data_IF_276963877995
#
_entry.id   IF_276963877995
#
_cell.length_a   1.000
_cell.length_b   1.000
_cell.length_c   1.000
_cell.angle_alpha   90.00
_cell.angle_beta   90.00
_cell.angle_gamma   90.00
#
_symmetry.space_group_name_H-M   'P 1'
#
loop_
_entity.id
_entity.type
_entity.pdbx_description
1 polymer ?
#
# COMPACT_ATOMS: atom_id res chain seq x y z
N UNK A 1 -9.12 14.46 -17.04
CA UNK A 1 -8.78 15.15 -15.84
C UNK A 1 -9.19 14.18 -14.93
N UNK A 2 -8.42 14.13 -14.05
CA UNK A 2 -9.00 13.38 -12.57
C UNK A 2 -8.41 14.25 -11.32
N UNK A 3 -9.57 13.34 -10.47
CA UNK A 3 -9.55 13.62 -9.07
C UNK A 3 -10.98 12.36 -8.39
N UNK A 4 -10.93 12.78 -7.28
CA UNK A 4 -11.27 11.69 -6.29
C UNK A 4 -13.15 11.94 -5.85
N UNK A 5 -13.50 11.20 -6.09
CA UNK A 5 -14.88 11.23 -5.26
C UNK A 5 -15.24 12.31 -4.08
N UNK A 6 -13.99 11.87 -3.16
CA UNK A 6 -14.38 12.33 -2.55
C UNK A 6 -14.63 14.18 -1.62
N UNK A 7 -13.15 14.39 -3.04
CA UNK A 7 -13.04 15.87 -3.06
C UNK A 7 -14.19 16.28 -3.97
N UNK A 8 -14.92 15.86 -4.96
CA UNK A 8 -16.38 16.47 -5.83
C UNK A 8 -16.98 16.25 -4.93
N UNK A 9 -17.42 15.52 -3.56
CA UNK A 9 -18.16 15.54 -2.77
C UNK A 9 -18.28 16.40 -1.49
N UNK A 10 -16.99 17.01 -1.51
CA UNK A 10 -16.72 18.72 -0.47
C UNK A 10 -17.22 19.48 -1.35
N UNK A 11 -17.79 19.46 -2.38
CA UNK A 11 -18.55 20.53 -3.02
C UNK A 11 -19.67 20.40 -3.16
N UNK A 12 -20.63 19.51 -2.96
CA UNK A 12 -21.43 18.91 -3.38
C UNK A 12 -22.40 18.11 -2.23
N UNK A 13 -23.59 18.90 -2.23
CA UNK A 13 -24.80 18.94 -1.03
C UNK A 13 -25.82 17.45 -1.40
N UNK A 14 -25.07 16.38 -1.25
CA UNK A 14 -25.68 15.12 -2.03
C UNK A 14 -25.06 13.83 -1.12
N UNK A 15 -25.81 12.63 -1.17
CA UNK A 15 -26.08 11.09 -0.84
C UNK A 15 -26.11 10.91 -2.22
N UNK A 16 -25.99 11.00 -3.31
CA UNK A 16 -26.40 10.05 -4.98
C UNK A 16 -25.04 9.21 -4.69
N UNK A 17 -25.13 7.91 -5.05
CA UNK A 17 -24.26 6.65 -5.79
C UNK A 17 -23.35 7.23 -6.57
N UNK A 18 -22.06 6.68 -6.89
CA UNK A 18 -21.60 6.87 -7.75
C UNK A 18 -21.80 6.71 -9.36
N UNK A 19 -22.60 5.53 -9.21
CA UNK A 19 -23.34 5.69 -10.60
C UNK A 19 -24.21 6.55 -11.03
N UNK A 20 -25.50 7.49 -9.96
CA UNK A 20 -25.80 7.80 -10.40
C UNK A 20 -25.05 9.07 -10.70
N UNK A 21 -23.95 9.64 -10.05
CA UNK A 21 -23.20 10.94 -10.20
C UNK A 21 -22.65 10.82 -11.45
N UNK A 22 -21.93 9.86 -11.84
CA UNK A 22 -21.69 9.44 -13.09
C UNK A 22 -22.59 10.04 -14.55
N UNK A 23 -23.81 9.45 -14.41
CA UNK A 23 -24.81 9.70 -15.34
C UNK A 23 -25.23 10.72 -15.66
N UNK A 24 -25.27 11.90 -14.35
CA UNK A 24 -25.51 12.91 -14.19
C UNK A 24 -24.24 14.10 -15.35
N UNK A 25 -22.75 13.58 -14.75
CA UNK A 25 -22.03 13.91 -15.38
C UNK A 25 -21.61 13.97 -16.59
N UNK A 26 -22.01 12.60 -17.69
CA UNK A 26 -22.13 12.25 -18.99
C UNK A 26 -23.26 13.87 -19.17
N UNK A 27 -24.13 13.35 -18.35
CA UNK A 27 -25.64 14.30 -19.43
C UNK A 27 -25.29 15.34 -19.32
N UNK A 28 -24.37 15.96 -18.62
CA UNK A 28 -24.42 17.81 -18.52
C UNK A 28 -23.13 17.93 -19.21
N UNK A 29 -22.50 17.01 -20.13
CA UNK A 29 -21.26 16.81 -21.40
C UNK A 29 -20.36 16.82 -21.07
N UNK A 30 -20.09 16.39 -19.76
CA UNK A 30 -18.68 15.91 -19.12
C UNK A 30 -18.72 14.27 -19.20
N UNK A 31 -17.75 14.09 -20.20
CA UNK A 31 -17.96 12.32 -20.30
C UNK A 31 -16.75 12.00 -19.61
N UNK A 32 -16.84 11.05 -19.50
CA UNK A 32 -16.40 9.73 -18.54
C UNK A 32 -15.26 9.13 -19.41
N UNK A 33 -13.72 8.78 -19.32
CA UNK A 33 -13.17 7.86 -19.71
C UNK A 33 -12.97 6.57 -18.64
N UNK A 34 -13.29 6.76 -17.60
CA UNK A 34 -13.29 5.36 -16.33
C UNK A 34 -13.38 6.09 -15.34
N UNK A 35 -13.65 5.07 -14.22
CA UNK A 35 -13.62 4.73 -13.05
C UNK A 35 -12.54 4.02 -12.26
N UNK A 36 -11.39 4.86 -11.93
CA UNK A 36 -10.83 3.49 -10.89
C UNK A 36 -11.11 3.42 -9.26
N UNK A 37 -11.25 2.08 -8.69
CA UNK A 37 -11.07 2.16 -6.93
C UNK A 37 -9.20 1.49 -6.54
N UNK A 38 -9.08 2.28 -6.22
CA UNK A 38 -7.57 2.16 -5.77
C UNK A 38 -7.86 1.45 -4.35
N UNK A 39 -8.67 1.73 -3.83
CA UNK A 39 -8.90 0.78 -2.22
C UNK A 39 -8.82 -0.69 -2.61
N UNK A 40 -9.68 -0.97 -3.29
CA UNK A 40 -9.51 -2.55 -4.02
C UNK A 40 -8.41 -2.85 -3.93
N UNK A 41 -7.83 -2.40 -5.17
CA UNK A 41 -6.32 -2.71 -5.59
C UNK A 41 -5.57 -2.57 -4.55
N UNK A 42 -5.22 -1.93 -3.69
CA UNK A 42 -4.68 -2.10 -2.03
C UNK A 42 -5.45 -2.63 -0.88
N UNK A 43 -6.13 -3.28 -1.35
CA UNK A 43 -6.67 -3.70 0.49
C UNK A 43 -6.19 -4.68 1.04
N UNK A 44 -4.98 -5.51 0.33
CA UNK A 44 -4.36 -6.41 0.99
C UNK A 44 -3.14 -5.53 1.77
N UNK A 45 -2.46 -4.18 1.82
CA UNK A 45 -1.54 -3.82 2.30
C UNK A 45 -2.00 -3.10 3.07
N UNK A 46 -0.91 -2.82 4.51
CA UNK A 46 -1.62 -2.99 5.95
C UNK A 46 -0.41 -1.76 6.24
N UNK A 47 -0.58 -0.63 6.60
CA UNK A 47 -0.16 -0.01 7.92
C UNK A 47 0.52 -0.17 9.06
N UNK A 48 2.18 -0.25 9.30
CA UNK A 48 2.38 -1.33 10.39
C UNK A 48 3.60 0.09 11.19
N UNK A 49 3.72 -0.79 12.26
CA UNK A 49 4.98 0.51 13.10
C UNK A 49 6.47 -1.08 13.38
N UNK A 50 7.21 0.08 12.47
CA UNK A 50 8.84 -0.09 12.81
C UNK A 50 9.42 -0.53 14.04
N UNK A 51 9.30 -1.40 15.17
CA UNK A 51 9.73 -1.65 15.87
C UNK A 51 11.46 -1.73 16.03
N UNK A 52 12.03 -2.13 15.41
CA UNK A 52 13.40 -1.92 14.99
C UNK A 52 13.89 -2.50 14.13
N UNK A 53 14.86 -1.42 13.71
CA UNK A 53 16.14 -1.68 12.33
C UNK A 53 17.12 -2.15 12.43
N UNK A 54 17.97 -2.98 12.02
CA UNK A 54 19.48 -3.38 12.73
C UNK A 54 19.63 -3.74 11.24
N UNK A 55 21.11 -3.50 11.09
CA UNK A 55 21.73 -3.68 9.98
C UNK A 55 21.71 -5.21 9.65
N UNK A 56 21.68 -5.64 8.33
CA UNK A 56 21.48 -7.30 8.14
C UNK A 56 22.89 -7.65 7.96
N UNK A 57 22.93 -8.98 8.79
CA UNK A 57 24.45 -9.72 8.65
C UNK A 57 24.71 -10.03 7.77
N UNK A 58 24.77 -10.23 7.00
CA UNK A 58 25.05 -10.62 5.39
C UNK A 58 25.03 -9.63 4.31
N UNK A 59 24.23 -8.55 4.59
CA UNK A 59 24.26 -7.62 3.64
C UNK A 59 24.55 -6.02 4.05
N UNK A 60 25.52 -5.03 3.38
CA UNK A 60 25.71 -4.23 3.86
C UNK A 60 24.56 -2.78 3.53
N UNK A 61 23.97 -3.50 2.45
CA UNK A 61 22.59 -2.52 2.00
C UNK A 61 21.34 -2.49 2.58
N UNK A 62 21.15 -4.03 3.24
CA UNK A 62 19.50 -4.79 4.19
C UNK A 62 19.17 -4.73 5.23
N UNK A 63 18.71 -4.16 5.61
CA UNK A 63 18.22 -4.12 7.33
C UNK A 63 17.21 -4.99 7.42
N UNK A 64 17.87 -6.05 8.83
CA UNK A 64 16.57 -7.05 9.28
C UNK A 64 15.59 -6.25 9.97
N UNK A 65 14.43 -5.58 9.71
CA UNK A 65 13.07 -5.31 10.90
C UNK A 65 12.56 -5.98 11.57
N UNK A 66 11.90 -5.60 12.52
CA UNK A 66 10.82 -6.10 13.32
C UNK A 66 9.85 -5.22 13.45
N UNK A 67 8.54 -5.58 12.87
CA UNK A 67 7.72 -4.90 12.24
C UNK A 67 6.27 -5.42 13.05
N UNK A 68 5.52 -4.66 13.88
CA UNK A 68 4.40 -4.64 14.49
C UNK A 68 3.60 -4.59 13.73
N UNK A 69 2.95 -5.25 13.25
CA UNK A 69 1.38 -5.75 11.99
C UNK A 69 0.20 -5.43 12.75
N UNK A 70 -0.13 -5.45 13.77
CA UNK A 70 -0.95 -5.72 15.13
C UNK A 70 -1.89 -6.75 15.15
N UNK A 71 -1.56 -8.00 14.18
CA UNK A 71 -2.02 -8.76 14.30
C UNK A 71 -0.84 -9.95 14.57
N UNK A 72 0.41 -9.55 14.99
CA UNK A 72 2.19 -9.93 14.57
C UNK A 72 3.06 -9.16 15.02
N UNK A 73 3.94 -9.51 15.42
CA UNK A 73 5.48 -9.23 15.42
C UNK A 73 5.82 -9.84 14.32
N UNK A 74 6.41 -9.51 12.58
CA UNK A 74 6.94 -9.76 11.98
C UNK A 74 8.52 -9.54 11.44
N UNK A 75 8.85 -10.32 11.22
CA UNK A 75 10.54 -10.22 10.13
C UNK A 75 10.56 -9.30 9.56
N UNK A 76 11.23 -8.51 8.39
CA UNK A 76 11.04 -8.18 7.36
C UNK A 76 12.34 -7.34 7.20
N UNK A 77 12.96 -7.83 6.05
CA UNK A 77 14.57 -7.64 4.84
C UNK A 77 13.64 -6.43 4.28
N UNK A 78 14.47 -5.05 4.80
CA UNK A 78 14.03 -3.40 3.99
C UNK A 78 15.70 -3.69 3.39
N UNK A 79 15.50 -2.67 2.48
CA UNK A 79 16.69 -2.39 1.14
C UNK A 79 16.59 -0.51 1.37
N UNK A 80 15.43 -0.16 1.96
CA UNK A 80 15.22 1.19 2.38
C UNK A 80 15.27 1.69 3.95
N UNK A 81 15.66 2.97 3.63
CA UNK A 81 15.85 3.82 4.97
C UNK A 81 14.34 3.55 5.79
N UNK A 82 14.39 2.03 5.98
CA UNK A 82 14.01 1.82 7.77
C UNK A 82 14.10 2.30 8.82
N UNK A 83 13.47 3.19 9.80
CA UNK A 83 14.27 3.08 11.09
C UNK A 83 12.78 3.13 12.07
N UNK A 84 13.45 2.60 13.42
CA UNK A 84 12.45 2.30 14.58
C UNK A 84 11.73 3.46 14.84
N UNK A 85 10.40 3.20 15.51
CA UNK A 85 9.12 4.84 15.12
C UNK A 85 8.88 4.77 14.07
N UNK A 86 9.04 4.98 12.99
CA UNK A 86 8.32 5.08 11.93
C UNK A 86 7.09 4.17 11.49
N UNK A 87 6.16 4.65 11.18
CA UNK A 87 4.73 3.92 10.28
C UNK A 87 5.33 3.64 8.82
N UNK A 88 5.25 2.68 8.53
CA UNK A 88 5.49 2.23 6.87
C UNK A 88 4.24 1.16 6.80
N UNK A 89 3.73 1.20 4.86
CA UNK A 89 2.93 0.14 4.60
C UNK A 89 3.67 -1.05 4.34
N UNK A 90 3.08 -2.64 4.56
CA UNK A 90 3.74 -3.17 4.59
C UNK A 90 2.63 -4.30 3.23
N UNK A 91 3.57 -4.93 2.70
CA UNK A 91 2.89 -5.79 1.46
C UNK A 91 3.21 -7.22 2.16
N UNK A 92 1.98 -7.79 2.41
CA UNK A 92 1.98 -9.14 2.86
C UNK A 92 2.30 -10.29 1.86
N UNK A 93 3.07 -11.23 1.83
CA UNK A 93 2.99 -12.31 1.38
C UNK A 93 1.76 -12.71 0.37
N UNK A 94 1.65 -13.15 -0.78
CA UNK A 94 0.87 -13.20 -1.69
C UNK A 94 0.00 -11.91 -2.34
N UNK A 95 0.57 -10.91 -1.63
CA UNK A 95 0.23 -9.28 -2.38
C UNK A 95 0.96 -8.93 -3.30
N UNK A 96 0.20 -8.59 -4.57
CA UNK A 96 0.68 -8.11 -6.29
C UNK A 96 1.21 -7.12 -6.23
N UNK A 97 2.20 -6.59 -5.96
CA UNK A 97 2.85 -5.41 -6.48
C UNK A 97 2.38 -4.69 -7.55
N UNK A 98 1.56 -3.31 -7.31
CA UNK A 98 0.94 -3.24 -8.87
C UNK A 98 2.01 -2.32 -10.01
N UNK A 99 3.05 -1.82 -9.39
CA UNK A 99 3.61 -1.35 -10.52
C UNK A 99 4.57 -2.35 -11.37
N UNK A 100 4.93 -3.80 -10.50
CA UNK A 100 5.60 -4.64 -11.01
C UNK A 100 4.99 -5.90 -11.92
N UNK A 101 3.34 -6.24 -11.60
CA UNK A 101 2.95 -7.02 -11.55
C UNK A 101 3.39 -8.31 -10.54
N UNK A 102 4.54 -8.00 -10.10
CA UNK A 102 5.08 -9.94 -8.93
C UNK A 102 4.20 -9.87 -8.07
N UNK A 103 3.81 -11.06 -7.84
CA UNK A 103 3.39 -11.80 -6.71
C UNK A 103 4.19 -12.30 -5.44
N UNK A 104 4.31 -11.54 -4.47
CA UNK A 104 5.30 -11.30 -2.89
C UNK A 104 4.85 -13.07 -2.51
N UNK A 105 6.65 -13.51 -1.84
CA UNK A 105 6.54 -14.57 -1.72
C UNK A 105 7.00 -14.72 -0.05
N UNK A 106 6.61 -15.62 0.44
CA UNK A 106 7.69 -15.78 2.22
C UNK A 106 8.63 -16.23 1.29
N UNK A 107 10.22 -15.90 2.35
CA UNK A 107 11.15 -16.36 1.76
C UNK A 107 12.20 -15.89 2.69
N UNK A 108 13.66 -16.28 2.09
CA UNK A 108 14.80 -16.07 3.55
C UNK A 108 15.72 -14.81 2.43
N UNK A 109 16.01 -13.80 2.44
CA UNK A 109 16.88 -13.00 2.07
C UNK A 109 18.38 -13.51 2.35
N UNK A 110 19.44 -13.58 2.35
CA UNK A 110 20.45 -14.22 2.80
C UNK A 110 20.64 -14.08 4.12
N UNK A 111 20.24 -15.69 4.11
CA UNK A 111 19.77 -16.11 5.85
C UNK A 111 19.01 -15.70 6.71
N UNK A 112 18.23 -14.65 6.42
CA UNK A 112 17.60 -13.44 7.34
C UNK A 112 15.76 -13.86 6.84
N UNK A 113 15.06 -14.10 7.31
CA UNK A 113 13.70 -14.51 6.90
C UNK A 113 13.01 -13.04 6.82
N UNK A 114 12.10 -12.79 5.23
CA UNK A 114 11.48 -11.60 5.48
C UNK A 114 10.19 -12.23 5.33
N UNK A 115 9.04 -12.01 6.22
CA UNK A 115 7.32 -12.43 6.20
C UNK A 115 6.58 -11.09 4.92
N UNK A 116 7.39 -10.80 3.86
CA UNK A 116 6.65 -9.63 3.07
C UNK A 116 7.40 -8.21 2.17
N UNK A 117 7.26 -7.02 2.22
CA UNK A 117 7.77 -5.96 1.65
C UNK A 117 7.42 -4.69 2.34
N UNK A 118 8.33 -4.24 2.79
CA UNK A 118 8.28 -2.70 3.21
C UNK A 118 7.94 -2.11 1.93
N UNK A 119 6.55 -1.04 1.45
CA UNK A 119 6.93 0.17 0.34
C UNK A 119 7.54 1.53 0.64
N UNK A 120 7.78 1.75 -0.69
CA UNK A 120 7.71 3.38 -0.34
C UNK A 120 6.29 3.85 -0.75
N UNK A 121 6.08 5.01 -0.99
CA UNK A 121 5.62 5.86 -1.56
C UNK A 121 5.58 6.10 -2.61
#
# INVERSE_FOLDING_TARGET
>A
MKFSLQWLRTHLDTDAKLDTITDALTAIGLELEGVTDPGAALAAFRVVHVLEAVQHPNADRLRACRIDTGAGIVSVVCGAHARPGVRAVLAPPGSTIPATGTVLKTGEIRGVESAGMLLSL
#
